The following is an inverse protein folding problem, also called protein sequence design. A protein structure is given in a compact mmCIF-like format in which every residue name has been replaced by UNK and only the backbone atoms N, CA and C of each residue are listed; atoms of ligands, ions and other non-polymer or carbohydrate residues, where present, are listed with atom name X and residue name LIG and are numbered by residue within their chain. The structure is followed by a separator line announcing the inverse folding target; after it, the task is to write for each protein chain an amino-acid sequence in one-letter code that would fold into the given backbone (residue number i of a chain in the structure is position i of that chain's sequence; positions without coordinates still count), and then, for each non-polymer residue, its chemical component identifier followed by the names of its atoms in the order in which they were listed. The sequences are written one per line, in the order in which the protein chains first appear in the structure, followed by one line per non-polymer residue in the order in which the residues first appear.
data_IF_980329239282
#
_entry.id   IF_980329239282
#
_cell.length_a   1.000
_cell.length_b   1.000
_cell.length_c   1.000
_cell.angle_alpha   90.00
_cell.angle_beta   90.00
_cell.angle_gamma   90.00
#
_symmetry.space_group_name_H-M   'P 1'
#
loop_
_entity.id
_entity.type
_entity.pdbx_description
1 polymer ?
#
# COMPACT_ATOMS: atom_id res chain seq x y z
N UNK A 1 29.07 -9.25 21.47
CA UNK A 1 27.81 -9.30 20.58
C UNK A 1 28.34 -9.08 19.14
N UNK A 2 27.80 -10.33 18.01
CA UNK A 2 28.21 -10.12 16.49
C UNK A 2 27.13 -9.92 15.85
N UNK A 3 27.54 -8.61 15.51
CA UNK A 3 26.49 -8.50 13.99
C UNK A 3 26.00 -9.56 13.12
N UNK A 4 25.15 -9.81 12.61
CA UNK A 4 24.58 -11.09 12.18
C UNK A 4 23.82 -10.49 10.79
N UNK A 5 24.69 -10.88 9.89
CA UNK A 5 24.03 -10.76 8.01
C UNK A 5 23.08 -11.37 7.70
N UNK A 6 22.11 -11.67 7.32
CA UNK A 6 20.92 -12.15 6.54
C UNK A 6 20.77 -11.45 5.52
N UNK A 7 20.42 -12.70 4.46
CA UNK A 7 20.36 -12.59 3.00
C UNK A 7 19.52 -13.49 2.50
N UNK A 8 17.93 -12.85 1.85
CA UNK A 8 16.96 -14.22 1.19
C UNK A 8 17.26 -13.01 -0.25
N UNK A 9 16.78 -14.20 -1.04
CA UNK A 9 17.00 -14.27 -2.34
C UNK A 9 15.55 -14.27 -2.81
N UNK A 10 14.63 -13.35 -3.15
CA UNK A 10 13.33 -13.36 -3.20
C UNK A 10 13.23 -13.92 -4.63
N UNK A 11 14.16 -13.99 -5.57
CA UNK A 11 14.16 -15.04 -7.35
C UNK A 11 13.61 -16.27 -7.16
N UNK A 12 14.14 -16.62 -5.54
CA UNK A 12 14.10 -18.43 -5.22
C UNK A 12 12.92 -18.76 -4.71
N UNK A 13 12.30 -17.35 -4.34
CA UNK A 13 10.76 -18.13 -3.85
C UNK A 13 9.29 -17.40 -4.72
N UNK A 14 9.59 -16.15 -4.90
CA UNK A 14 8.53 -15.81 -5.93
C UNK A 14 8.56 -15.94 -7.42
N UNK A 15 9.65 -16.58 -7.94
CA UNK A 15 10.48 -16.25 -9.28
C UNK A 15 10.59 -15.61 -9.17
N UNK A 16 11.38 -15.67 -10.66
CA UNK A 16 12.04 -14.47 -11.61
C UNK A 16 10.40 -13.79 -12.88
N UNK A 17 10.76 -12.20 -12.64
CA UNK A 17 9.74 -11.13 -12.82
C UNK A 17 11.05 -10.63 -14.20
N UNK A 18 10.00 -10.81 -15.29
CA UNK A 18 11.46 -10.42 -16.36
C UNK A 18 11.65 -9.31 -16.45
N UNK A 19 13.07 -9.17 -16.71
CA UNK A 19 14.06 -8.33 -16.57
C UNK A 19 14.84 -7.73 -15.18
N UNK A 20 13.84 -8.24 -14.19
CA UNK A 20 14.70 -8.11 -12.77
C UNK A 20 16.07 -9.21 -12.58
N UNK A 21 17.17 -8.32 -12.40
CA UNK A 21 18.11 -8.94 -12.16
C UNK A 21 18.77 -9.66 -10.87
N UNK A 22 18.43 -8.71 -9.61
CA UNK A 22 18.65 -8.88 -8.60
C UNK A 22 17.30 -8.42 -7.63
N UNK A 23 17.18 -9.38 -6.48
CA UNK A 23 16.10 -8.77 -5.83
C UNK A 23 16.48 -9.57 -5.02
N UNK A 24 17.56 -8.85 -3.64
CA UNK A 24 17.25 -9.10 -2.78
C UNK A 24 17.26 -8.42 -1.37
N UNK A 25 16.99 -9.32 -0.24
CA UNK A 25 16.50 -8.62 1.15
C UNK A 25 17.60 -8.84 1.77
N UNK A 26 18.69 -8.08 2.33
CA UNK A 26 18.89 -8.06 3.74
C UNK A 26 18.71 -7.62 4.90
N UNK A 27 19.15 -8.85 5.94
CA UNK A 27 19.24 -7.81 7.47
C UNK A 27 20.00 -7.88 8.18
N UNK A 28 20.53 -7.08 8.83
CA UNK A 28 21.90 -6.57 9.80
C UNK A 28 21.17 -6.86 11.38
N UNK A 29 21.24 -7.93 11.89
CA UNK A 29 20.36 -8.48 13.14
C UNK A 29 21.17 -8.29 14.53
N UNK A 30 21.01 -8.17 15.66
CA UNK A 30 21.93 -8.35 16.95
C UNK A 30 23.39 -6.96 17.17
N UNK A 31 22.33 -5.65 16.26
CA UNK A 31 23.43 -4.57 15.74
C UNK A 31 23.16 -3.68 17.60
N UNK A 32 24.09 -3.62 18.19
CA UNK A 32 23.68 -3.39 19.52
C UNK A 32 23.57 -1.86 19.93
N UNK A 33 22.45 -1.18 20.33
CA UNK A 33 21.81 -0.40 20.59
C UNK A 33 22.32 0.86 20.83
N UNK A 34 23.06 2.29 20.49
CA UNK A 34 23.63 2.99 21.41
C UNK A 34 22.44 3.63 22.44
N UNK A 35 22.83 3.35 23.33
CA UNK A 35 22.24 3.94 24.54
C UNK A 35 23.27 4.51 25.20
N UNK A 36 24.04 5.19 24.66
CA UNK A 36 24.93 5.64 26.15
C UNK A 36 23.96 6.84 27.08
N UNK A 37 23.62 7.50 26.75
CA UNK A 37 22.73 8.20 27.54
C UNK A 37 21.98 7.82 28.82
N UNK A 38 21.32 6.67 28.07
CA UNK A 38 20.54 5.56 29.44
C UNK A 38 21.63 5.05 29.87
N UNK A 39 23.18 4.40 29.90
CA UNK A 39 23.85 3.75 30.41
C UNK A 39 24.47 5.10 31.59
N UNK A 40 24.20 6.52 31.58
CA UNK A 40 25.12 7.29 32.05
C UNK A 40 23.89 7.69 33.54
N UNK A 41 22.73 8.10 32.94
CA UNK A 41 21.32 9.09 33.71
C UNK A 41 20.46 7.91 34.04
N UNK A 42 20.49 6.61 33.60
CA UNK A 42 19.47 5.64 33.50
C UNK A 42 18.37 5.80 32.39
N UNK A 43 17.42 4.98 31.98
CA UNK A 43 16.14 4.74 31.33
C UNK A 43 15.45 6.32 32.29
N UNK A 44 14.75 6.77 31.37
CA UNK A 44 13.18 7.74 31.43
C UNK A 44 12.34 6.87 31.08
N UNK A 45 11.44 6.26 32.01
CA UNK A 45 10.24 5.55 31.48
C UNK A 45 8.81 6.87 31.56
N UNK A 46 8.25 6.65 30.18
CA UNK A 46 7.11 7.39 29.74
C UNK A 46 6.24 5.93 29.42
N UNK A 47 5.17 6.68 29.13
CA UNK A 47 3.84 6.31 28.47
C UNK A 47 3.87 6.49 27.01
N UNK A 48 3.73 5.66 26.14
CA UNK A 48 4.08 5.44 25.01
C UNK A 48 2.73 4.66 24.34
N UNK A 49 2.11 4.82 22.62
CA UNK A 49 1.08 4.09 22.49
C UNK A 49 0.36 4.61 21.18
N UNK A 50 -1.06 4.19 21.02
CA UNK A 50 -1.86 4.72 20.03
C UNK A 50 -2.99 5.19 20.12
N UNK A 51 -3.59 6.12 19.92
CA UNK A 51 -4.99 6.80 20.46
C UNK A 51 -5.74 6.02 19.41
N UNK A 52 -7.28 6.00 19.89
CA UNK A 52 -8.11 5.39 18.90
C UNK A 52 -8.24 6.32 17.77
N UNK A 53 -8.00 5.54 16.41
CA UNK A 53 -8.28 6.33 15.40
C UNK A 53 -9.63 6.04 14.64
N UNK A 54 -10.93 6.66 14.13
CA UNK A 54 -11.40 6.79 13.20
C UNK A 54 -11.37 5.73 12.32
N UNK A 55 -10.55 5.58 11.90
CA UNK A 55 -10.03 5.06 10.22
C UNK A 55 -9.81 3.39 10.43
N UNK A 56 -9.98 2.84 11.81
CA UNK A 56 -9.73 1.56 11.96
C UNK A 56 -10.00 0.29 13.05
N UNK A 57 -11.06 1.06 13.76
CA UNK A 57 -11.86 0.93 14.82
C UNK A 57 -10.80 0.10 15.83
N UNK A 58 -9.56 0.41 16.37
CA UNK A 58 -9.31 -0.15 17.01
C UNK A 58 -8.68 0.08 18.13
N UNK A 59 -9.24 -0.23 19.15
CA UNK A 59 -8.74 0.02 21.01
C UNK A 59 -7.54 1.10 21.11
N UNK A 60 -7.64 1.83 21.64
CA UNK A 60 -6.17 2.31 22.04
C UNK A 60 -5.26 1.53 22.42
N UNK A 61 -4.21 1.37 22.61
CA UNK A 61 -3.46 1.41 23.56
C UNK A 61 -2.21 1.52 23.81
N UNK A 62 -1.30 1.55 25.10
CA UNK A 62 -0.89 2.15 26.03
C UNK A 62 0.54 1.10 26.35
N UNK A 63 1.73 1.56 26.11
CA UNK A 63 3.30 0.60 27.06
C UNK A 63 4.01 1.97 27.81
N UNK A 64 4.88 1.25 28.33
CA UNK A 64 5.86 1.93 28.69
C UNK A 64 7.17 1.71 27.95
N UNK A 65 7.55 2.72 27.73
CA UNK A 65 9.13 2.78 27.06
C UNK A 65 9.91 3.91 27.21
N UNK A 66 11.12 3.84 27.05
CA UNK A 66 12.47 5.06 27.48
C UNK A 66 12.31 6.36 26.30
N UNK A 67 11.68 7.71 26.82
CA UNK A 67 11.42 8.55 26.15
C UNK A 67 13.34 9.37 25.80
N UNK A 68 14.39 8.83 26.06
CA UNK A 68 15.69 8.78 25.40
C UNK A 68 15.99 8.01 24.68
N UNK A 69 15.88 6.88 24.13
CA UNK A 69 16.83 5.89 23.89
C UNK A 69 15.23 5.19 22.70
N UNK A 70 14.06 5.36 23.35
CA UNK A 70 12.83 4.38 22.72
C UNK A 70 12.87 2.88 23.10
N UNK A 71 14.05 2.45 23.73
CA UNK A 71 13.56 0.69 24.28
C UNK A 71 12.61 0.93 24.90
N UNK A 72 12.13 -0.38 24.58
CA UNK A 72 11.31 -0.64 25.57
C UNK A 72 11.45 -1.94 26.71
N UNK A 73 10.46 -2.05 28.38
CA UNK A 73 10.89 -2.86 28.88
C UNK A 73 10.61 -4.52 28.72
N UNK A 74 10.59 -5.75 28.17
CA UNK A 74 10.09 -6.30 28.27
C UNK A 74 9.64 -7.74 29.49
N UNK A 75 7.98 -7.68 29.10
CA UNK A 75 7.32 -7.49 28.48
C UNK A 75 7.10 -5.52 28.69
N UNK A 76 6.68 -5.77 27.52
CA UNK A 76 6.57 -3.53 27.55
C UNK A 76 5.50 -3.03 28.29
N UNK A 77 4.71 -3.86 28.90
CA UNK A 77 3.31 -3.58 29.96
C UNK A 77 2.32 -3.42 28.72
N UNK A 78 1.36 -3.51 29.42
CA UNK A 78 -0.24 -3.12 28.92
C UNK A 78 -1.29 -1.89 29.63
N UNK A 79 -1.16 -1.03 29.27
CA UNK A 79 -1.74 0.26 30.44
C UNK A 79 -2.91 0.52 29.70
N UNK A 80 -4.22 0.90 30.76
CA UNK A 80 -5.07 1.90 30.53
C UNK A 80 -4.47 3.02 29.54
N UNK A 81 -5.61 2.95 28.31
CA UNK A 81 -5.11 4.37 27.61
C UNK A 81 -6.19 5.34 28.41
N UNK A 82 -7.14 5.21 29.12
CA UNK A 82 -8.21 6.41 29.74
C UNK A 82 -7.53 6.79 31.31
N UNK A 83 -6.25 5.91 31.76
CA UNK A 83 -5.72 6.76 32.85
C UNK A 83 -4.03 6.78 32.32
N UNK A 84 -3.62 6.80 31.03
CA UNK A 84 -2.29 7.23 30.63
C UNK A 84 -2.29 7.82 29.40
N UNK A 85 -1.66 8.95 29.54
CA UNK A 85 -1.65 9.92 28.47
C UNK A 85 -0.26 9.64 28.09
N UNK A 86 -0.41 9.99 26.50
CA UNK A 86 0.91 9.53 25.44
C UNK A 86 1.88 11.07 26.18
N UNK A 87 3.05 10.30 26.45
CA UNK A 87 4.28 11.43 26.53
C UNK A 87 4.54 11.17 28.20
N UNK A 88 3.22 11.21 28.99
CA UNK A 88 3.06 10.72 30.52
C UNK A 88 4.73 9.97 30.93
N UNK A 89 5.29 10.26 31.85
CA UNK A 89 6.29 10.29 32.72
C UNK A 89 5.70 8.62 33.49
N UNK A 90 6.19 7.53 33.59
CA UNK A 90 5.81 6.29 33.98
C UNK A 90 6.07 6.44 35.49
N UNK A 91 5.47 6.44 36.46
CA UNK A 91 5.74 6.22 38.08
C UNK A 91 5.99 4.85 38.36
N UNK A 92 6.29 3.87 37.66
CA UNK A 92 5.80 2.02 38.22
C UNK A 92 7.80 2.25 38.92
N UNK A 93 7.83 0.35 38.78
CA UNK A 93 8.89 0.22 39.93
C UNK A 93 10.30 0.47 38.80
N UNK A 94 10.04 1.45 38.13
CA UNK A 94 11.41 1.74 37.85
C UNK A 94 11.71 3.22 37.66
N UNK A 95 11.00 3.89 38.33
CA UNK A 95 10.99 5.35 38.70
C UNK A 95 10.72 5.48 40.08
N UNK A 96 11.81 6.55 40.32
CA UNK A 96 11.97 6.85 42.26
C UNK A 96 10.75 7.55 42.18
N UNK A 97 9.62 7.84 41.67
CA UNK A 97 8.27 8.46 41.98
C UNK A 97 7.13 7.42 42.33
N UNK A 98 6.12 8.20 43.48
CA UNK A 98 5.47 6.73 43.58
C UNK A 98 3.87 7.12 42.46
N UNK A 99 3.67 5.70 42.80
CA UNK A 99 2.50 5.67 41.46
C UNK A 99 1.33 6.42 42.18
N UNK A 100 0.31 7.19 41.14
CA UNK A 100 -0.51 7.54 41.21
C UNK A 100 -1.59 7.11 41.98
N UNK A 101 -2.84 7.44 43.02
CA UNK A 101 -3.65 7.09 43.47
C UNK A 101 -4.86 6.47 42.91
N UNK A 102 -4.96 5.31 42.95
CA UNK A 102 -6.31 4.63 42.26
C UNK A 102 -7.19 6.04 42.29
N UNK A 103 -8.20 6.42 41.47
CA UNK A 103 -9.39 6.91 41.13
C UNK A 103 -10.38 5.82 41.63
N UNK A 104 -10.94 5.99 42.40
CA UNK A 104 -11.79 4.99 42.95
C UNK A 104 -13.17 4.84 41.91
N UNK A 105 -13.29 3.94 40.61
CA UNK A 105 -13.96 3.91 39.75
C UNK A 105 -14.41 2.45 39.03
N UNK A 106 -15.60 1.78 39.18
CA UNK A 106 -15.63 1.01 38.03
C UNK A 106 -15.13 -0.99 38.33
N UNK A 107 -16.22 -1.78 38.66
CA UNK A 107 -15.85 -3.32 38.72
C UNK A 107 -15.31 -3.64 37.17
N UNK A 108 -14.24 -3.97 36.84
CA UNK A 108 -13.24 -4.62 35.44
C UNK A 108 -13.76 -5.54 34.75
N UNK A 109 -13.95 -5.93 33.16
CA UNK A 109 -13.94 -7.19 32.62
C UNK A 109 -12.14 -7.85 32.81
N UNK A 110 -12.04 -8.87 32.39
CA UNK A 110 -10.97 -9.16 32.91
C UNK A 110 -9.79 -9.40 31.57
N UNK A 111 -8.48 -8.76 32.21
CA UNK A 111 -7.15 -9.00 32.05
C UNK A 111 -6.66 -7.94 32.61
N UNK A 112 -5.69 -8.29 33.22
CA UNK A 112 -4.76 -7.60 34.01
C UNK A 112 -4.01 -6.57 33.24
N UNK A 113 -3.61 -5.31 33.46
CA UNK A 113 -2.49 -4.66 33.36
C UNK A 113 -1.58 -5.15 33.23
N UNK A 114 -0.80 -5.81 32.48
CA UNK A 114 0.54 -6.26 32.52
C UNK A 114 1.42 -5.51 33.10
N UNK A 115 2.02 -5.03 34.46
CA UNK A 115 3.41 -5.04 34.95
C UNK A 115 3.91 -4.42 34.02
N UNK A 116 5.03 -3.50 33.13
CA UNK A 116 6.17 -3.40 32.49
C UNK A 116 6.92 -4.21 33.17
N UNK A 117 7.86 -5.16 32.20
CA UNK A 117 9.51 -5.77 32.85
C UNK A 117 10.31 -5.04 32.62
N UNK A 118 11.86 -6.09 33.05
CA UNK A 118 13.09 -4.98 33.05
C UNK A 118 13.55 -4.52 31.89
N UNK A 119 14.04 -3.30 31.81
CA UNK A 119 15.19 -2.71 30.75
C UNK A 119 15.56 -3.85 30.64
N UNK A 120 15.74 -3.77 28.57
CA UNK A 120 17.06 -5.12 28.30
C UNK A 120 18.48 -4.69 28.65
N UNK A 121 19.34 -6.12 28.96
CA UNK A 121 20.29 -5.01 29.40
C UNK A 121 21.38 -4.17 28.09
N UNK A 122 21.13 -5.44 27.20
CA UNK A 122 21.82 -5.50 26.28
C UNK A 122 21.22 -5.22 25.10
N UNK A 123 20.06 -3.50 24.46
CA UNK A 123 19.11 -3.70 23.40
C UNK A 123 19.80 -4.02 22.53
N UNK A 124 19.59 -5.01 21.21
CA UNK A 124 19.72 -5.03 19.69
C UNK A 124 18.42 -4.49 19.38
N UNK A 125 19.23 -3.81 17.85
CA UNK A 125 18.21 -3.48 16.65
C UNK A 125 18.53 -4.22 15.42
N UNK A 126 17.21 -4.31 14.55
CA UNK A 126 17.73 -4.79 13.47
C UNK A 126 17.55 -3.78 12.32
N UNK A 127 18.69 -3.76 11.39
CA UNK A 127 18.43 -2.98 9.97
C UNK A 127 17.72 -3.48 8.93
N UNK A 128 17.20 -3.53 8.26
CA UNK A 128 17.04 -3.78 6.95
C UNK A 128 16.76 -3.10 5.80
N UNK A 129 16.92 -3.90 4.70
CA UNK A 129 16.90 -3.44 3.31
C UNK A 129 16.58 -4.01 2.29
N UNK A 130 16.42 -4.00 0.91
CA UNK A 130 15.61 -4.81 -0.05
C UNK A 130 16.54 -3.44 -1.75
N UNK A 131 17.86 -4.50 -1.98
CA UNK A 131 18.16 -4.07 -3.61
C UNK A 131 17.12 -4.76 -4.40
N UNK A 132 16.92 -3.95 -5.15
CA UNK A 132 16.19 -4.30 -6.39
C UNK A 132 17.04 -3.95 -7.64
N UNK A 133 17.97 -4.68 -8.45
CA UNK A 133 18.26 -4.30 -9.84
C UNK A 133 17.64 -4.62 -11.28
N UNK A 134 17.84 -4.46 -12.49
CA UNK A 134 16.98 -4.56 -13.63
C UNK A 134 15.97 -3.57 -13.78
N UNK A 135 15.31 -4.28 -14.90
CA UNK A 135 14.00 -3.32 -15.08
C UNK A 135 12.39 -3.55 -14.73
N UNK A 136 12.86 -3.19 -13.65
CA UNK A 136 12.26 -2.81 -12.37
C UNK A 136 10.74 -2.19 -12.86
N UNK A 137 10.10 -2.79 -12.71
CA UNK A 137 8.24 -2.08 -12.48
C UNK A 137 7.98 -0.81 -12.36
N UNK A 138 8.94 -0.13 -11.63
CA UNK A 138 8.84 1.25 -11.20
C UNK A 138 9.66 2.51 -12.50
N UNK A 139 8.56 2.63 -13.13
CA UNK A 139 9.23 3.65 -13.90
C UNK A 139 9.44 5.21 -13.08
N UNK A 140 9.54 4.93 -12.27
CA UNK A 140 9.80 6.03 -11.23
C UNK A 140 11.01 6.28 -10.73
N UNK A 141 11.50 7.92 -10.88
CA UNK A 141 12.77 8.27 -10.17
C UNK A 141 12.43 9.02 -8.77
N UNK A 142 12.82 8.60 -7.81
CA UNK A 142 12.67 9.10 -6.85
C UNK A 142 13.21 8.47 -5.60
N UNK A 143 13.41 9.97 -4.41
CA UNK A 143 13.60 9.65 -3.08
C UNK A 143 12.72 9.60 -2.23
N UNK A 144 12.56 8.56 -1.10
CA UNK A 144 11.26 8.77 0.19
C UNK A 144 12.23 8.49 1.29
N UNK A 145 12.27 9.24 2.62
CA UNK A 145 12.06 9.38 3.98
C UNK A 145 10.62 8.96 4.84
N UNK A 146 11.13 8.28 4.99
CA UNK A 146 9.31 7.93 6.14
C UNK A 146 9.98 7.98 7.93
N UNK A 147 8.90 8.63 8.34
CA UNK A 147 8.91 8.58 9.66
C UNK A 147 7.98 7.82 10.24
N UNK A 148 7.85 6.72 10.93
CA UNK A 148 7.18 6.14 11.15
C UNK A 148 6.26 6.88 12.17
N UNK A 149 4.84 5.81 12.78
CA UNK A 149 4.25 6.70 13.95
C UNK A 149 4.42 5.50 15.13
N UNK A 150 4.10 5.70 15.98
CA UNK A 150 4.85 4.73 17.10
C UNK A 150 4.41 3.16 17.09
N UNK A 151 3.45 2.69 16.25
CA UNK A 151 2.92 1.08 15.94
C UNK A 151 3.66 0.71 14.72
N UNK A 152 4.43 1.99 13.83
CA UNK A 152 5.31 1.03 12.65
C UNK A 152 6.24 0.53 12.84
N UNK A 153 6.84 -0.89 12.46
CA UNK A 153 7.82 -1.87 12.53
C UNK A 153 8.96 -0.78 12.35
N UNK A 154 9.09 0.02 11.23
CA UNK A 154 9.85 0.70 11.29
C UNK A 154 9.74 2.23 11.52
N UNK A 155 11.05 2.78 12.36
CA UNK A 155 10.96 3.82 12.70
C UNK A 155 11.21 4.96 12.02
N UNK A 156 12.33 4.64 11.32
CA UNK A 156 12.88 5.41 10.08
C UNK A 156 12.78 4.69 8.88
N UNK A 157 12.74 4.75 7.73
CA UNK A 157 12.71 4.18 6.62
C UNK A 157 13.09 5.09 5.17
N UNK A 158 14.16 4.63 4.61
CA UNK A 158 14.52 5.17 3.29
C UNK A 158 13.96 4.54 1.84
N UNK A 159 13.88 5.01 0.73
CA UNK A 159 13.80 4.52 -0.05
C UNK A 159 14.76 5.23 -1.33
N UNK A 160 15.27 5.00 -2.26
CA UNK A 160 15.89 5.39 -3.57
C UNK A 160 15.96 4.74 -4.66
N UNK A 161 14.59 4.65 -5.59
CA UNK A 161 14.50 4.56 -7.11
C UNK A 161 15.04 5.32 -8.16
N UNK A 162 15.88 4.62 -9.02
CA UNK A 162 16.52 5.04 -10.27
C UNK A 162 15.37 4.65 -11.27
N UNK A 163 14.62 4.97 -11.49
CA UNK A 163 13.72 4.00 -12.56
C UNK A 163 14.11 2.84 -12.74
N UNK A 164 14.62 2.40 -14.06
CA UNK A 164 14.44 1.45 -14.97
C UNK A 164 16.25 0.77 -14.31
N UNK A 165 16.71 1.31 -13.93
CA UNK A 165 18.23 1.15 -12.84
C UNK A 165 17.80 0.02 -11.63
N UNK A 166 17.09 0.40 -10.79
CA UNK A 166 16.59 -0.52 -9.76
C UNK A 166 16.22 0.46 -8.66
N UNK A 167 15.63 -0.19 -7.10
CA UNK A 167 15.76 0.43 -6.30
C UNK A 167 16.43 0.45 -5.12
N UNK A 168 16.44 1.14 -4.12
CA UNK A 168 17.09 0.61 -2.86
C UNK A 168 16.27 0.92 -1.49
N UNK A 169 15.70 -0.08 -1.02
CA UNK A 169 15.13 0.28 0.45
C UNK A 169 15.78 -0.09 1.45
N UNK A 170 15.77 0.76 2.55
CA UNK A 170 16.33 0.98 3.89
C UNK A 170 15.57 1.25 5.19
N UNK A 171 15.41 0.29 5.57
CA UNK A 171 14.51 0.33 7.30
C UNK A 171 15.44 0.39 8.36
N UNK A 172 15.31 1.14 9.40
CA UNK A 172 16.07 1.67 10.87
C UNK A 172 15.70 0.11 11.74
N UNK A 173 14.06 -0.11 11.48
CA UNK A 173 13.09 -1.11 12.44
C UNK A 173 13.26 0.04 13.39
N UNK A 174 13.55 -0.87 14.77
CA UNK A 174 13.60 0.04 16.25
C UNK A 174 14.29 1.29 16.31
N UNK A 175 15.72 0.86 15.57
CA UNK A 175 16.47 2.48 15.70
C UNK A 175 16.07 3.45 15.10
N UNK A 176 15.98 4.76 15.93
CA UNK A 176 15.51 6.06 15.60
C UNK A 176 14.25 6.08 15.62
N UNK A 177 13.54 5.34 17.04
CA UNK A 177 12.47 6.13 17.61
C UNK A 177 12.95 7.19 18.35
N UNK A 178 13.48 7.45 18.72
CA UNK A 178 13.81 9.07 19.41
C UNK A 178 13.32 9.88 18.62
N UNK A 179 13.80 10.28 17.46
CA UNK A 179 13.90 10.98 16.39
C UNK A 179 12.14 10.67 15.77
N UNK A 180 11.74 9.23 15.72
CA UNK A 180 10.28 9.48 15.34
C UNK A 180 9.39 10.01 16.16
N UNK A 181 9.80 9.82 17.46
CA UNK A 181 8.91 10.44 18.37
C UNK A 181 8.92 11.96 18.60
N UNK A 182 10.08 12.64 18.13
CA UNK A 182 10.40 14.28 18.19
C UNK A 182 9.75 14.51 16.95
N UNK A 183 9.44 13.86 16.04
CA UNK A 183 9.19 14.74 14.68
C UNK A 183 7.76 14.25 14.70
N UNK A 184 7.21 12.77 15.05
CA UNK A 184 5.78 12.57 14.88
C UNK A 184 4.86 11.60 16.04
N UNK A 185 5.03 12.70 16.80
CA UNK A 185 4.38 12.33 17.84
C UNK A 185 3.23 12.12 18.09
N UNK A 186 2.07 11.23 18.65
CA UNK A 186 1.04 11.05 19.09
C UNK A 186 0.38 11.06 18.07
N UNK A 187 0.45 10.71 16.66
CA UNK A 187 -0.15 10.54 15.32
C UNK A 187 0.44 9.07 15.04
N UNK A 188 -1.22 8.28 14.48
CA UNK A 188 -1.23 6.87 13.88
C UNK A 188 -0.81 7.49 12.20
N UNK A 189 -0.17 8.40 12.24
CA UNK A 189 -0.04 8.44 10.28
C UNK A 189 1.20 8.83 10.45
N UNK A 190 1.92 7.71 9.65
CA UNK A 190 3.68 7.98 9.64
C UNK A 190 3.48 9.36 8.62
N UNK A 191 4.63 9.98 8.42
CA UNK A 191 4.70 11.24 7.77
C UNK A 191 6.11 10.92 6.48
N UNK A 192 5.94 11.29 5.82
CA UNK A 192 6.98 11.22 4.66
C UNK A 192 7.31 12.93 3.81
N UNK A 193 8.63 12.44 4.03
CA UNK A 193 9.48 13.67 2.62
C UNK A 193 9.77 12.54 1.31
N UNK A 194 9.06 13.05 0.21
CA UNK A 194 9.12 12.33 -0.94
C UNK A 194 8.86 13.47 -1.83
N UNK A 195 10.20 12.93 -2.76
CA UNK A 195 10.46 13.87 -4.28
C UNK A 195 10.54 12.51 -4.96
N UNK A 196 9.49 12.85 -6.22
CA UNK A 196 9.74 11.34 -7.11
C UNK A 196 9.19 12.55 -8.54
N UNK A 197 10.12 11.46 -9.73
CA UNK A 197 9.24 12.21 -10.97
C UNK A 197 8.59 10.87 -11.68
N UNK A 198 7.48 10.75 -12.04
CA UNK A 198 6.53 10.01 -13.00
C UNK A 198 5.76 10.33 -13.63
N UNK A 199 5.17 9.74 -14.65
CA UNK A 199 4.02 10.82 -15.55
C UNK A 199 4.46 11.84 -15.73
N UNK A 200 5.65 12.19 -16.62
CA UNK A 200 5.65 13.38 -16.78
C UNK A 200 5.74 14.74 -15.98
N UNK A 201 5.58 14.39 -14.61
CA UNK A 201 5.14 15.45 -13.48
C UNK A 201 6.34 15.06 -12.25
N UNK A 202 6.21 16.07 -11.62
CA UNK A 202 7.46 15.65 -10.04
C UNK A 202 6.19 16.38 -9.18
N UNK A 203 6.46 15.66 -8.03
CA UNK A 203 5.86 14.89 -7.43
C UNK A 203 6.55 15.36 -5.93
N UNK A 204 6.10 15.96 -4.75
CA UNK A 204 6.54 16.19 -4.27
C UNK A 204 5.51 15.93 -2.48
N UNK A 205 6.03 15.40 -1.48
CA UNK A 205 5.81 15.02 -0.65
C UNK A 205 6.45 15.83 0.59
N UNK A 206 6.10 16.81 1.32
CA UNK A 206 6.93 17.70 2.30
C UNK A 206 6.41 17.69 3.90
N UNK A 207 6.42 16.39 4.47
CA UNK A 207 6.50 15.85 6.13
C UNK A 207 4.86 15.39 5.89
N UNK A 208 4.01 15.20 4.47
CA UNK A 208 2.68 14.61 4.46
C UNK A 208 2.15 13.46 5.37
N UNK A 209 1.17 13.22 5.52
CA UNK A 209 0.53 11.75 6.22
C UNK A 209 0.80 11.08 4.74
N UNK A 210 1.76 9.55 5.09
CA UNK A 210 1.97 8.42 4.02
C UNK A 210 0.77 8.37 3.71
N UNK A 211 -0.41 7.89 4.50
CA UNK A 211 -1.16 6.78 3.73
C UNK A 211 -2.74 7.56 3.52
N UNK A 212 -2.46 8.97 3.96
CA UNK A 212 -4.26 9.75 3.59
C UNK A 212 -3.84 10.87 2.76
N UNK A 213 -4.69 11.33 2.21
CA UNK A 213 -4.89 12.34 1.36
C UNK A 213 -6.02 12.89 1.94
N UNK A 214 -5.85 14.32 2.04
CA UNK A 214 -7.20 15.61 2.47
C UNK A 214 -6.92 16.39 1.24
N UNK A 215 -8.10 17.10 1.01
CA UNK A 215 -8.26 17.62 0.47
C UNK A 215 -7.83 19.51 0.67
N UNK A 216 -7.78 19.63 2.23
CA UNK A 216 -7.48 20.70 2.78
C UNK A 216 -5.26 20.65 2.93
N UNK A 217 -5.21 19.88 2.71
CA UNK A 217 -4.09 19.67 2.33
C UNK A 217 -2.77 20.66 1.41
N UNK A 218 -2.01 21.41 2.08
CA UNK A 218 -1.20 22.15 1.41
C UNK A 218 -0.17 21.47 0.43
N UNK A 219 -0.72 22.41 -0.71
CA UNK A 219 0.03 22.18 -2.13
C UNK A 219 1.10 21.66 -2.10
N UNK A 220 1.91 22.70 -1.22
CA UNK A 220 3.77 23.36 -0.42
C UNK A 220 3.90 21.58 0.11
N UNK A 221 3.37 21.15 1.24
CA UNK A 221 3.40 19.65 1.74
C UNK A 221 2.66 18.57 0.40
N UNK A 222 1.86 18.64 0.23
CA UNK A 222 1.37 17.56 -0.92
C UNK A 222 1.11 17.97 -1.82
N UNK A 223 1.98 17.76 -3.25
CA UNK A 223 1.95 18.96 -4.47
C UNK A 223 2.85 18.18 -5.21
N UNK A 224 2.49 18.72 -6.80
CA UNK A 224 2.85 18.02 -8.00
C UNK A 224 3.07 19.78 -9.20
N UNK A 225 3.79 19.11 -9.94
CA UNK A 225 4.85 19.95 -11.61
C UNK A 225 4.81 19.07 -12.35
N UNK A 226 4.35 19.92 -13.87
CA UNK A 226 4.11 19.23 -14.74
C UNK A 226 6.14 19.67 -15.33
N UNK A 227 6.67 18.20 -15.55
CA UNK A 227 8.29 18.43 -15.59
C UNK A 227 7.93 18.83 -17.62
N UNK A 228 7.14 18.27 -17.90
CA UNK A 228 6.96 18.52 -19.65
C UNK A 228 6.86 19.76 -19.78
N UNK A 229 7.49 20.50 -20.44
CA UNK A 229 7.12 21.95 -20.77
C UNK A 229 6.48 22.50 -21.46
N UNK A 230 5.96 21.29 -22.88
CA UNK A 230 5.08 21.51 -23.96
C UNK A 230 3.64 21.04 -23.20
N UNK A 231 3.60 20.11 -22.08
CA UNK A 231 2.43 20.19 -21.42
C UNK A 231 2.48 21.24 -20.02
N UNK A 232 2.94 22.12 -20.04
CA UNK A 232 3.05 23.15 -19.35
C UNK A 232 2.14 24.49 -20.12
N UNK A 233 3.14 24.01 -21.54
CA UNK A 233 2.36 25.19 -22.11
C UNK A 233 1.09 25.18 -23.07
N UNK A 234 0.86 24.41 -23.34
CA UNK A 234 -0.15 23.68 -24.34
C UNK A 234 -1.17 23.03 -23.65
N UNK A 235 -0.93 22.77 -22.15
CA UNK A 235 -1.97 21.98 -21.02
C UNK A 235 -1.57 20.49 -21.49
N UNK A 236 -2.17 19.48 -20.44
CA UNK A 236 -1.96 17.67 -20.49
C UNK A 236 -2.75 17.28 -21.53
N UNK A 237 -2.36 16.36 -22.55
CA UNK A 237 -2.83 15.54 -23.35
C UNK A 237 -4.46 15.07 -22.58
N UNK A 238 -5.48 15.13 -23.22
CA UNK A 238 -6.85 14.43 -22.73
C UNK A 238 -7.53 14.03 -23.30
N UNK A 239 -8.56 12.86 -22.60
CA UNK A 239 -9.90 12.37 -23.55
C UNK A 239 -10.79 12.74 -23.27
N UNK A 240 -11.70 13.21 -23.89
CA UNK A 240 -13.29 13.57 -23.95
C UNK A 240 -14.22 12.70 -24.99
N UNK A 241 -15.01 11.94 -24.26
CA UNK A 241 -16.24 11.07 -24.79
C UNK A 241 -17.27 11.68 -24.73
N UNK A 242 -17.55 11.84 -25.87
CA UNK A 242 -18.99 11.96 -26.01
C UNK A 242 -20.09 11.14 -26.69
N UNK A 243 -21.01 10.64 -25.86
CA UNK A 243 -22.28 9.34 -25.99
C UNK A 243 -22.65 9.98 -27.86
N UNK A 244 -22.54 9.03 -28.41
CA UNK A 244 -23.29 9.01 -30.14
C UNK A 244 -24.35 8.09 -30.19
N UNK A 245 -25.80 8.71 -30.08
CA UNK A 245 -26.81 8.05 -30.00
C UNK A 245 -27.10 7.08 -28.89
N UNK A 246 -28.10 6.03 -29.04
CA UNK A 246 -28.61 5.26 -28.00
C UNK A 246 -27.76 3.94 -28.16
N UNK A 247 -27.72 3.63 -26.80
CA UNK A 247 -27.10 2.22 -26.08
C UNK A 247 -28.18 0.98 -27.26
N UNK A 248 -26.84 0.02 -27.71
CA UNK A 248 -27.34 -0.79 -28.46
C UNK A 248 -27.32 -2.18 -27.74
N UNK A 249 -28.45 -3.61 -27.52
CA UNK A 249 -27.58 -4.66 -27.03
C UNK A 249 -27.12 -5.08 -28.05
N UNK A 250 -26.01 -5.83 -27.81
CA UNK A 250 -24.73 -7.07 -28.48
C UNK A 250 -24.53 -8.14 -27.96
N UNK A 251 -24.20 -9.38 -28.30
CA UNK A 251 -23.85 -10.63 -28.44
C UNK A 251 -22.32 -10.47 -28.74
N UNK A 252 -21.54 -10.75 -27.08
CA UNK A 252 -20.07 -11.08 -27.55
C UNK A 252 -20.30 -12.98 -27.52
N UNK A 253 -19.95 -13.52 -28.62
CA UNK A 253 -19.83 -15.00 -29.07
C UNK A 253 -18.25 -15.32 -28.53
N UNK A 254 -18.03 -16.20 -27.89
CA UNK A 254 -16.58 -16.86 -27.19
C UNK A 254 -16.16 -17.92 -28.34
N UNK A 255 -15.24 -17.95 -28.03
CA UNK A 255 -14.34 -18.87 -29.00
C UNK A 255 -14.53 -20.50 -28.51
N UNK A 256 -15.02 -21.01 -27.31
CA UNK A 256 -15.45 -22.27 -26.53
C UNK A 256 -16.99 -22.17 -26.74
N UNK A 257 -17.55 -21.11 -27.65
CA UNK A 257 -19.13 -20.92 -27.82
C UNK A 257 -19.35 -20.46 -26.58
N UNK A 258 -19.02 -20.03 -25.19
CA UNK A 258 -20.15 -19.00 -24.35
C UNK A 258 -20.68 -17.79 -25.22
N UNK A 259 -22.14 -17.48 -24.81
CA UNK A 259 -22.66 -16.00 -25.36
C UNK A 259 -22.82 -15.47 -24.37
N UNK A 260 -22.64 -14.08 -24.57
CA UNK A 260 -22.38 -13.15 -23.02
C UNK A 260 -23.17 -11.47 -23.99
N UNK A 261 -24.19 -11.24 -23.09
CA UNK A 261 -25.38 -10.48 -23.20
C UNK A 261 -24.39 -8.94 -23.03
N UNK A 262 -24.60 -7.73 -24.13
CA UNK A 262 -23.66 -6.62 -23.26
C UNK A 262 -24.71 -5.15 -24.02
N UNK A 263 -24.47 -4.24 -23.23
CA UNK A 263 -25.08 -3.11 -23.66
C UNK A 263 -24.08 -2.24 -24.18
N UNK A 264 -23.72 -1.71 -25.87
CA UNK A 264 -23.15 -1.43 -25.96
C UNK A 264 -23.35 0.51 -26.16
N UNK A 265 -22.96 1.60 -25.71
CA UNK A 265 -22.98 2.98 -26.32
C UNK A 265 -21.61 3.17 -27.28
N UNK A 266 -21.66 3.51 -28.09
CA UNK A 266 -20.72 4.30 -29.32
C UNK A 266 -20.55 5.40 -28.65
N UNK A 267 -19.17 6.09 -28.71
CA UNK A 267 -18.87 7.45 -28.10
C UNK A 267 -17.69 7.65 -29.05
N UNK A 268 -17.53 9.59 -29.09
CA UNK A 268 -16.54 9.55 -29.83
C UNK A 268 -15.72 10.03 -29.20
N UNK A 269 -14.47 9.24 -29.18
CA UNK A 269 -13.31 10.10 -28.10
C UNK A 269 -12.40 10.99 -28.99
N UNK A 270 -12.13 12.23 -28.50
CA UNK A 270 -11.49 13.18 -28.49
C UNK A 270 -10.10 12.86 -27.85
N UNK A 271 -8.78 12.98 -28.20
CA UNK A 271 -7.93 12.79 -27.81
C UNK A 271 -6.92 13.75 -27.80
N UNK A 272 -6.76 14.96 -27.27
CA UNK A 272 -5.73 15.86 -27.65
C UNK A 272 -5.24 16.89 -26.62
N UNK A 273 -4.56 18.12 -26.66
CA UNK A 273 -4.23 19.20 -25.98
C UNK A 273 -5.45 20.35 -26.01
N UNK A 274 -5.68 21.37 -25.02
CA UNK A 274 -6.15 22.10 -24.80
C UNK A 274 -6.06 23.15 -26.13
N UNK A 275 -4.89 23.13 -26.08
CA UNK A 275 -4.46 24.48 -27.39
C UNK A 275 -3.48 23.15 -28.25
N UNK A 276 -3.57 22.83 -29.43
CA UNK A 276 -3.08 22.02 -30.72
C UNK A 276 -4.34 21.21 -31.28
N UNK A 277 -3.76 20.19 -32.14
CA UNK A 277 -4.24 19.54 -32.71
C UNK A 277 -5.26 18.52 -32.27
N UNK A 278 -6.42 17.99 -31.94
CA UNK A 278 -6.85 16.76 -31.66
C UNK A 278 -7.29 16.05 -32.47
N UNK A 279 -6.93 14.57 -32.34
CA UNK A 279 -7.00 13.13 -32.86
C UNK A 279 -8.42 13.05 -32.76
N UNK A 280 -9.82 12.49 -33.35
CA UNK A 280 -10.54 11.99 -33.31
C UNK A 280 -10.78 10.53 -33.46
N UNK A 281 -11.20 9.85 -32.37
CA UNK A 281 -11.34 8.26 -32.84
C UNK A 281 -12.51 7.67 -32.30
N UNK A 282 -13.09 6.48 -32.80
CA UNK A 282 -14.67 6.03 -31.96
C UNK A 282 -14.32 4.75 -31.25
N UNK A 283 -14.94 5.00 -30.40
CA UNK A 283 -14.74 3.92 -29.27
C UNK A 283 -15.86 3.39 -28.83
N UNK A 284 -16.45 1.91 -28.52
CA UNK A 284 -17.27 1.77 -27.76
C UNK A 284 -17.12 1.44 -26.56
N UNK A 285 -17.67 2.24 -25.57
CA UNK A 285 -18.14 1.44 -24.13
C UNK A 285 -19.18 0.16 -23.68
N UNK A 286 -18.62 -1.04 -23.16
CA UNK A 286 -19.84 -1.93 -23.38
C UNK A 286 -19.60 -2.59 -21.57
N UNK A 287 -21.06 -2.95 -21.32
CA UNK A 287 -21.14 -3.19 -20.23
C UNK A 287 -21.68 -4.87 -19.98
N UNK A 288 -21.83 -5.40 -19.11
CA UNK A 288 -22.26 -6.67 -18.90
C UNK A 288 -22.48 -7.21 -17.66
N UNK A 289 -23.86 -7.65 -17.22
CA UNK A 289 -24.08 -7.96 -16.18
C UNK A 289 -25.13 -9.86 -16.46
N UNK A 290 -24.75 -10.64 -15.68
CA UNK A 290 -23.40 -10.50 -14.55
C UNK A 290 -22.08 -10.21 -15.07
N UNK A 291 -21.46 -10.46 -16.20
CA UNK A 291 -20.11 -10.23 -16.79
C UNK A 291 -19.54 -10.98 -17.54
N UNK A 292 -18.65 -10.75 -18.11
CA UNK A 292 -17.83 -11.74 -18.89
C UNK A 292 -16.61 -12.88 -17.89
N UNK A 293 -16.53 -13.79 -17.66
CA UNK A 293 -15.80 -14.45 -17.03
C UNK A 293 -14.42 -14.39 -17.59
N UNK A 294 -13.07 -14.32 -17.10
CA UNK A 294 -11.36 -14.07 -17.15
C UNK A 294 -10.91 -14.97 -16.52
N UNK A 295 -11.03 -15.07 -15.05
CA UNK A 295 -10.34 -15.97 -14.59
C UNK A 295 -10.76 -17.08 -13.54
N UNK A 296 -9.98 -18.05 -12.79
CA UNK A 296 -11.26 -19.33 -11.84
C UNK A 296 -10.72 -18.90 -10.31
N UNK A 297 -10.89 -17.73 -9.83
CA UNK A 297 -10.32 -17.30 -8.77
C UNK A 297 -11.81 -16.64 -7.61
N UNK A 298 -11.83 -17.00 -6.45
CA UNK A 298 -13.27 -17.17 -5.51
C UNK A 298 -13.71 -15.92 -5.15
N UNK A 299 -12.07 -15.36 -4.79
CA UNK A 299 -12.41 -13.87 -3.81
C UNK A 299 -12.09 -12.28 -4.15
N UNK A 300 -12.40 -12.64 -5.89
CA UNK A 300 -12.23 -11.53 -6.39
C UNK A 300 -12.99 -11.57 -7.79
N UNK A 301 -14.02 -10.60 -7.91
CA UNK A 301 -14.70 -10.43 -9.13
C UNK A 301 -14.13 -11.04 -10.41
N UNK A 302 -14.01 -12.00 -10.62
CA UNK A 302 -13.31 -13.56 -11.89
C UNK A 302 -13.93 -12.48 -13.62
N UNK A 303 -15.28 -11.78 -12.72
CA UNK A 303 -16.22 -11.05 -14.34
C UNK A 303 -15.46 -9.61 -14.47
N UNK A 304 -15.14 -9.49 -16.00
CA UNK A 304 -15.04 -8.42 -16.39
C UNK A 304 -16.61 -7.35 -16.74
N UNK A 305 -17.14 -6.55 -15.87
CA UNK A 305 -18.29 -5.85 -15.87
C UNK A 305 -18.52 -4.87 -17.37
N UNK A 306 -17.13 -4.57 -17.84
CA UNK A 306 -17.57 -3.35 -18.52
C UNK A 306 -15.90 -2.58 -19.20
N UNK A 307 -15.68 -2.14 -19.98
CA UNK A 307 -14.44 -1.48 -20.67
C UNK A 307 -14.98 -0.77 -22.15
N UNK A 308 -14.07 -0.27 -22.76
CA UNK A 308 -14.00 0.68 -23.87
C UNK A 308 -12.97 -0.39 -24.62
N UNK A 309 -13.46 -0.05 -26.22
CA UNK A 309 -13.25 -1.05 -27.49
C UNK A 309 -13.40 -0.13 -28.57
N UNK A 310 -12.00 0.41 -29.34
CA UNK A 310 -12.11 0.92 -30.58
C UNK A 310 -12.37 0.40 -31.75
N UNK A 311 -13.39 1.18 -32.29
CA UNK A 311 -13.86 0.62 -33.96
C UNK A 311 -13.59 1.62 -34.82
N UNK A 312 -13.37 1.28 -36.27
CA UNK A 312 -13.13 1.59 -37.20
C UNK A 312 -14.03 2.88 -37.79
N UNK A 313 -13.53 3.81 -38.29
CA UNK A 313 -14.32 4.61 -39.14
C UNK A 313 -15.45 3.86 -39.84
N UNK A 314 -14.53 3.37 -40.86
CA UNK A 314 -15.59 2.27 -41.74
C UNK A 314 -16.86 1.54 -41.33
N UNK A 315 -16.46 1.03 -39.98
CA UNK A 315 -17.62 0.26 -39.45
C UNK A 315 -19.24 1.21 -38.46
N UNK A 316 -18.40 2.17 -38.24
CA UNK A 316 -19.41 3.56 -38.02
C UNK A 316 -20.26 3.71 -39.06
N UNK A 317 -19.44 4.38 -40.15
CA UNK A 317 -20.00 4.13 -41.60
C UNK A 317 -20.90 3.51 -42.41
N UNK A 318 -20.78 2.47 -42.21
CA UNK A 318 -21.36 1.60 -42.50
C UNK A 318 -22.38 1.05 -41.53
N UNK A 319 -22.65 1.55 -40.27
CA UNK A 319 -23.57 1.42 -39.14
C UNK A 319 -23.62 -0.02 -38.51
N UNK A 320 -22.35 -0.87 -38.54
CA UNK A 320 -21.91 -1.66 -38.51
C UNK A 320 -20.71 -2.06 -37.08
N UNK A 321 -20.57 -0.97 -36.51
CA UNK A 321 -19.56 -0.59 -35.56
C UNK A 321 -20.01 -1.37 -34.31
N UNK A 322 -21.19 -1.94 -34.27
CA UNK A 322 -22.09 -3.03 -32.63
C UNK A 322 -20.96 -4.81 -33.40
N UNK A 323 -21.25 -5.02 -34.88
CA UNK A 323 -20.80 -6.39 -35.14
C UNK A 323 -19.09 -6.46 -34.36
N UNK A 324 -18.50 -5.28 -35.06
CA UNK A 324 -17.41 -5.40 -34.65
C UNK A 324 -16.48 -4.93 -33.32
N UNK A 325 -17.21 -3.90 -32.67
CA UNK A 325 -16.84 -4.28 -30.74
C UNK A 325 -16.89 -5.23 -30.64
N UNK A 326 -18.42 -6.16 -30.97
CA UNK A 326 -18.53 -7.47 -30.07
C UNK A 326 -17.24 -8.78 -30.75
N UNK A 327 -16.92 -8.79 -31.69
CA UNK A 327 -15.76 -9.00 -32.17
C UNK A 327 -14.45 -8.78 -31.42
N UNK A 328 -14.24 -7.47 -31.18
CA UNK A 328 -12.87 -6.85 -30.39
C UNK A 328 -13.01 -7.57 -28.88
N UNK A 329 -14.05 -7.48 -28.27
CA UNK A 329 -14.83 -7.75 -27.03
C UNK A 329 -13.87 -8.85 -27.32
N UNK A 330 -14.77 -10.13 -27.86
CA UNK A 330 -14.06 -11.37 -27.56
C UNK A 330 -13.02 -11.78 -27.83
N UNK A 331 -12.34 -11.51 -28.73
CA UNK A 331 -10.81 -10.98 -28.82
C UNK A 331 -9.94 -10.75 -27.72
N UNK A 332 -10.41 -9.73 -26.64
CA UNK A 332 -9.68 -9.29 -26.02
C UNK A 332 -10.25 -10.34 -24.71
N UNK A 333 -11.53 -10.41 -24.40
CA UNK A 333 -11.70 -11.71 -23.47
C UNK A 333 -10.91 -13.10 -23.62
N UNK A 334 -10.88 -13.50 -24.46
CA UNK A 334 -10.00 -14.64 -25.02
C UNK A 334 -8.68 -14.21 -24.62
N UNK A 335 -7.88 -13.74 -25.12
CA UNK A 335 -6.49 -13.16 -24.32
C UNK A 335 -6.51 -13.03 -23.09
N UNK A 336 -7.20 -12.46 -22.18
CA UNK A 336 -7.60 -12.43 -20.80
C UNK A 336 -7.38 -13.91 -20.28
N UNK A 337 -8.51 -15.04 -20.90
CA UNK A 337 -8.64 -16.20 -20.17
C UNK A 337 -7.87 -17.36 -20.64
N UNK A 338 -6.70 -16.60 -21.83
CA UNK A 338 -5.72 -17.69 -22.18
C UNK A 338 -4.43 -17.08 -21.27
N UNK A 339 -4.09 -15.99 -20.88
CA UNK A 339 -3.49 -15.51 -19.55
C UNK A 339 -3.77 -15.89 -18.15
N UNK A 340 -4.94 -16.01 -18.17
CA UNK A 340 -5.29 -16.22 -16.54
C UNK A 340 -5.34 -17.88 -16.40
N UNK A 341 -5.00 -18.69 -17.79
CA UNK A 341 -5.42 -19.85 -17.51
C UNK A 341 -6.71 -20.42 -17.49
N UNK A 342 -7.51 -20.09 -17.69
CA UNK A 342 -9.53 -19.53 -17.95
C UNK A 342 -9.35 -21.48 -18.36
N UNK A 343 -10.23 -21.96 -17.19
CA UNK A 343 -10.67 -23.06 -17.54
C UNK A 343 -12.42 -22.73 -17.49
N UNK A 344 -12.79 -23.08 -18.35
CA UNK A 344 -14.36 -22.98 -18.22
C UNK A 344 -15.44 -23.67 -17.71
N UNK A 345 -16.78 -23.01 -17.28
CA UNK A 345 -17.34 -23.47 -16.08
C UNK A 345 -17.17 -24.96 -16.33
N UNK A 346 -16.78 -25.85 -15.52
CA UNK A 346 -16.80 -27.16 -15.46
C UNK A 346 -17.78 -28.00 -15.76
N UNK A 347 -17.69 -28.30 -16.78
CA UNK A 347 -19.35 -29.39 -16.86
C UNK A 347 -19.17 -30.49 -15.82
N UNK A 348 -18.22 -30.43 -15.15
CA UNK A 348 -18.07 -31.65 -14.06
C UNK A 348 -18.28 -31.16 -13.16
N UNK A 349 -19.03 -31.69 -12.03
CA UNK A 349 -18.94 -31.20 -10.54
C UNK A 349 -17.84 -30.76 -9.80
N UNK A 350 -17.18 -29.85 -9.53
CA UNK A 350 -16.25 -30.14 -8.37
C UNK A 350 -16.36 -31.12 -7.06
N UNK A 351 -15.57 -32.01 -7.24
CA UNK A 351 -15.94 -32.86 -5.81
C UNK A 351 -16.15 -31.12 -4.86
N UNK A 352 -17.46 -31.72 -3.71
CA UNK A 352 -17.39 -30.96 -2.80
C UNK A 352 -16.01 -30.79 -1.64
N UNK A 353 -15.65 -29.77 -1.38
CA UNK A 353 -14.47 -29.55 -0.77
C UNK A 353 -14.72 -30.23 0.48
N UNK A 354 -13.91 -31.52 0.37
CA UNK A 354 -13.84 -32.38 1.47
C UNK A 354 -13.60 -30.99 2.49
N UNK A 355 -15.18 -31.57 3.89
CA UNK A 355 -14.45 -30.44 4.94
C UNK A 355 -13.07 -30.63 5.37
N UNK A 356 -12.87 -29.80 5.59
CA UNK A 356 -11.72 -29.61 6.25
C UNK A 356 -11.44 -29.81 7.58
N UNK A 357 -10.56 -30.88 7.70
CA UNK A 357 -10.42 -31.71 8.89
C UNK A 357 -9.65 -30.81 9.59
N UNK A 358 -10.18 -30.23 10.62
CA UNK A 358 -9.51 -29.33 11.73
C UNK A 358 -8.86 -30.64 12.76
N UNK A 359 -7.07 -30.56 12.35
CA UNK A 359 -6.59 -31.00 13.19
C UNK A 359 -6.49 -30.43 14.38
N UNK A 360 -6.92 -30.69 15.05
CA UNK A 360 -6.64 -30.30 16.97
C UNK A 360 -5.54 -31.08 17.27
N UNK A 361 -4.43 -30.38 17.47
CA UNK A 361 -3.10 -30.43 18.20
C UNK A 361 -3.29 -30.70 19.54
N UNK A 362 -2.89 -31.91 20.23
CA UNK A 362 -3.06 -31.64 21.55
C UNK A 362 -1.85 -31.32 22.28
#
# INVERSE_FOLDING_TARGET
MSARLHIVDHEKIDGHEAGTLVNRSFYLNDMPRLILLCRIFGHRPVVDGYDTTTAMARSAARWVACGRCGVRPSPQGDLDPDQWRLGQRYPGPFSDAAPPTKTDAAPAPPARPQTPGPWPTQPTVTFSGQLVIGRSTYRTLGATLKVGNDGSENALACSLRLGRLGALYLSSGDYGRRIQRRLNAGTYESRVIEVAAHDGSLWWKLWAPRDSWTKGTPRWMDGNTVLNPIDRWLGPVRYSYEDVGPKRPGRVVMPEGDVHEVTLQLQRQRKGRRRGRSVESWTVDWTSSPGIPTRNHSWKGDEVLGSGTDVSDAAVDAGRWAEEACARIAAAMSRDRSHHRWRGPSTFPQPEPEPDFDVEVS
#
